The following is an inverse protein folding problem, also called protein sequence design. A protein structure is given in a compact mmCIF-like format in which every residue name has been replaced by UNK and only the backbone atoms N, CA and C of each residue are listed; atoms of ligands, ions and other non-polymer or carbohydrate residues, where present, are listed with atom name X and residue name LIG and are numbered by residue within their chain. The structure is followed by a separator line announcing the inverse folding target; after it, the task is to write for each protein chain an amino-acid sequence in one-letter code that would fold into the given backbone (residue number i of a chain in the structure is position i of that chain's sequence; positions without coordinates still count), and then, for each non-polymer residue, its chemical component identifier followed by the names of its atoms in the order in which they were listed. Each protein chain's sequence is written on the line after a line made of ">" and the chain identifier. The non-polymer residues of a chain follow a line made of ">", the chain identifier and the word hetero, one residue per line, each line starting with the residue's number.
data_IF_214514604102
#
_entry.id   IF_214514604102
#
_cell.length_a   1.000
_cell.length_b   1.000
_cell.length_c   1.000
_cell.angle_alpha   90.00
_cell.angle_beta   90.00
_cell.angle_gamma   90.00
#
_symmetry.space_group_name_H-M   'P 1'
#
loop_
_entity.id
_entity.type
_entity.pdbx_description
1 polymer ?
#
# COMPACT_ATOMS: atom_id res chain seq x y z
N UNK A 1 10.45 24.59 -1.12
CA UNK A 1 11.24 23.55 -0.55
C UNK A 1 12.99 23.55 -1.32
N UNK A 2 13.22 24.49 -1.64
CA UNK A 2 14.50 24.04 -2.17
C UNK A 2 15.44 23.11 -1.54
N UNK A 3 15.95 23.44 0.15
CA UNK A 3 16.75 23.09 0.74
C UNK A 3 16.23 20.92 0.56
N UNK A 4 15.24 20.34 0.81
CA UNK A 4 15.27 18.76 0.58
C UNK A 4 15.42 18.77 -0.93
N UNK A 5 15.27 19.30 -1.86
CA UNK A 5 15.56 19.18 -3.18
C UNK A 5 17.16 19.05 -3.05
N UNK A 6 17.72 20.46 -2.87
CA UNK A 6 19.08 20.23 -2.76
C UNK A 6 19.62 19.02 -1.68
N UNK A 7 19.39 18.56 -1.04
CA UNK A 7 19.54 17.63 0.22
C UNK A 7 19.82 16.47 -0.48
N UNK A 8 18.00 15.75 -1.62
CA UNK A 8 18.46 14.52 -2.34
C UNK A 8 19.42 14.61 -3.63
N UNK A 9 19.29 15.80 -4.03
CA UNK A 9 19.94 15.34 -5.30
C UNK A 9 21.68 15.92 -5.34
N UNK A 10 22.23 16.08 -4.24
CA UNK A 10 23.36 15.84 -3.49
C UNK A 10 24.03 14.31 -3.21
N UNK A 11 22.76 13.43 -2.99
CA UNK A 11 23.21 12.02 -2.73
C UNK A 11 22.72 10.89 -4.05
N UNK A 12 22.12 11.45 -4.75
CA UNK A 12 21.64 10.80 -6.00
C UNK A 12 22.79 10.49 -6.59
N UNK A 13 24.18 11.07 -6.53
CA UNK A 13 25.17 10.95 -7.38
C UNK A 13 25.95 9.18 -6.87
N UNK A 14 25.31 8.90 -5.39
CA UNK A 14 25.89 7.64 -4.67
C UNK A 14 24.99 6.48 -5.49
N UNK A 15 23.95 6.60 -5.94
CA UNK A 15 23.03 5.44 -6.11
C UNK A 15 23.19 5.39 -7.95
N UNK A 16 23.74 6.59 -8.71
CA UNK A 16 23.60 6.26 -10.36
C UNK A 16 24.44 5.77 -10.55
N UNK A 17 23.88 4.82 -11.66
CA UNK A 17 25.40 3.75 -12.37
C UNK A 17 26.80 4.23 -12.36
N UNK A 18 27.18 3.33 -11.80
CA UNK A 18 28.97 3.27 -10.94
C UNK A 18 28.86 3.81 -9.62
N UNK A 19 27.95 4.26 -9.27
CA UNK A 19 28.16 4.49 -7.49
C UNK A 19 28.28 3.29 -6.52
N UNK A 20 28.32 3.56 -5.18
CA UNK A 20 28.77 2.61 -4.20
C UNK A 20 27.37 1.70 -3.87
N UNK A 21 26.26 2.70 -4.04
CA UNK A 21 25.38 1.70 -3.83
C UNK A 21 24.33 1.94 -5.03
N UNK A 22 24.29 1.70 -5.44
CA UNK A 22 23.65 1.50 -7.35
C UNK A 22 22.63 0.39 -7.09
N UNK A 23 22.45 -0.71 -6.17
CA UNK A 23 21.89 -1.84 -5.97
C UNK A 23 20.68 -0.98 -5.79
N UNK A 24 20.85 -0.17 -4.48
CA UNK A 24 19.44 0.97 -3.66
C UNK A 24 18.56 2.21 -4.97
N UNK A 25 19.40 2.42 -5.87
CA UNK A 25 18.88 3.23 -6.95
C UNK A 25 17.50 3.37 -7.11
N UNK A 26 16.68 2.22 -7.22
CA UNK A 26 15.76 2.02 -7.26
C UNK A 26 14.86 2.57 -6.08
N UNK A 27 14.95 2.67 -5.01
CA UNK A 27 14.54 2.81 -3.21
C UNK A 27 14.85 4.18 -3.21
N UNK A 28 15.80 4.72 -3.64
CA UNK A 28 16.17 6.27 -3.60
C UNK A 28 15.31 6.74 -4.33
N UNK A 29 15.03 6.39 -5.53
CA UNK A 29 14.07 7.14 -7.01
C UNK A 29 12.59 6.71 -6.09
N UNK A 30 11.92 5.84 -5.74
CA UNK A 30 10.85 5.85 -5.13
C UNK A 30 10.68 6.35 -4.32
N UNK A 31 11.34 7.13 -2.97
CA UNK A 31 11.51 8.16 -2.05
C UNK A 31 11.28 9.40 -2.70
N UNK A 32 12.18 9.61 -3.59
CA UNK A 32 12.64 11.18 -4.64
C UNK A 32 11.18 11.41 -5.29
N UNK A 33 10.52 10.32 -5.95
CA UNK A 33 9.32 10.78 -6.36
C UNK A 33 8.32 10.66 -5.72
N UNK A 34 7.89 10.20 -4.41
CA UNK A 34 7.10 10.01 -3.66
C UNK A 34 7.09 11.56 -3.25
N UNK A 35 8.20 12.25 -2.92
CA UNK A 35 8.41 13.49 -2.38
C UNK A 35 7.75 14.85 -3.43
N UNK A 36 8.53 14.48 -4.47
CA UNK A 36 8.95 15.48 -6.00
C UNK A 36 8.51 14.90 -6.90
N UNK A 37 7.63 15.92 -7.66
CA UNK A 37 7.35 15.63 -9.17
C UNK A 37 8.53 14.84 -9.80
N UNK A 38 7.90 13.85 -10.97
CA UNK A 38 9.44 14.04 -11.55
C UNK A 38 9.56 14.74 -12.68
N UNK A 39 10.85 15.25 -12.74
CA UNK A 39 11.43 15.91 -13.73
C UNK A 39 11.44 15.55 -15.25
N UNK A 40 11.10 14.77 -15.60
CA UNK A 40 10.67 14.26 -17.13
C UNK A 40 9.93 14.75 -17.81
N UNK A 41 9.82 15.36 -18.88
CA UNK A 41 8.86 15.51 -19.86
C UNK A 41 8.75 14.88 -20.86
N UNK A 42 7.72 14.44 -21.74
CA UNK A 42 7.24 13.56 -22.61
C UNK A 42 8.03 14.48 -23.90
N UNK A 43 8.62 13.70 -24.47
CA UNK A 43 9.90 14.21 -25.46
C UNK A 43 9.17 15.06 -27.23
N UNK A 44 9.44 15.53 -27.40
CA UNK A 44 8.54 16.15 -28.77
C UNK A 44 8.17 15.26 -29.66
N UNK A 45 8.62 14.15 -29.95
CA UNK A 45 8.70 13.17 -31.12
C UNK A 45 8.41 11.38 -30.49
N UNK A 46 7.44 11.08 -31.29
CA UNK A 46 7.17 9.16 -30.55
C UNK A 46 5.84 9.28 -29.64
N UNK A 47 5.21 10.71 -29.55
CA UNK A 47 3.87 10.44 -28.59
C UNK A 47 2.92 10.93 -29.37
N UNK A 48 1.87 9.72 -29.29
CA UNK A 48 0.48 10.22 -30.10
C UNK A 48 -0.83 11.36 -29.47
N UNK A 49 -0.45 11.13 -28.54
CA UNK A 49 -1.68 11.93 -27.39
C UNK A 49 -0.59 12.15 -26.32
N UNK A 50 -0.98 13.30 -26.03
CA UNK A 50 -0.41 13.94 -24.53
C UNK A 50 -1.43 14.43 -23.66
N UNK A 51 -1.57 13.84 -22.55
CA UNK A 51 -2.90 14.27 -21.07
C UNK A 51 -1.47 14.44 -20.13
N UNK A 52 -2.34 15.19 -19.63
CA UNK A 52 -1.88 15.41 -18.14
C UNK A 52 -2.04 14.35 -17.23
N UNK A 53 -2.93 13.16 -17.12
CA UNK A 53 -3.16 11.85 -16.31
C UNK A 53 -2.06 11.13 -16.17
N UNK A 54 -1.03 11.02 -15.55
CA UNK A 54 -0.47 10.48 -14.63
C UNK A 54 -0.72 9.17 -13.92
N UNK A 55 0.09 8.29 -14.48
CA UNK A 55 -0.27 6.72 -13.26
C UNK A 55 -0.25 7.02 -12.19
N UNK A 56 0.82 7.96 -11.69
CA UNK A 56 1.12 8.83 -10.08
C UNK A 56 -0.55 9.59 -9.73
N UNK A 57 -0.62 9.98 -10.56
CA UNK A 57 -2.01 11.17 -10.17
C UNK A 57 -3.43 10.35 -10.04
N UNK A 58 -3.64 9.59 -11.20
CA UNK A 58 -4.55 8.66 -10.84
C UNK A 58 -5.00 7.69 -9.87
N UNK A 59 -3.34 7.43 -9.36
CA UNK A 59 -3.43 6.51 -7.85
C UNK A 59 -3.20 7.31 -7.21
N UNK A 60 -3.24 8.49 -6.93
CA UNK A 60 -3.24 9.48 -5.72
C UNK A 60 -5.09 9.83 -5.39
N UNK A 61 -5.19 9.99 -6.74
CA UNK A 61 -6.84 10.44 -6.76
C UNK A 61 -8.08 9.31 -6.43
N UNK A 62 -7.09 7.87 -6.59
CA UNK A 62 -7.59 6.23 -5.88
C UNK A 62 -7.59 6.27 -4.25
N UNK A 63 -6.58 6.64 -4.10
CA UNK A 63 -5.96 7.03 -2.34
C UNK A 63 -7.19 8.11 -2.05
N UNK A 64 -7.29 9.33 -2.35
CA UNK A 64 -8.28 10.47 -2.01
C UNK A 64 -9.91 9.84 -1.85
N UNK A 65 -9.93 9.19 -2.82
CA UNK A 65 -11.21 8.26 -2.75
C UNK A 65 -11.48 7.23 -1.97
N UNK A 66 -10.65 6.54 -1.61
CA UNK A 66 -10.60 5.46 -0.42
C UNK A 66 -10.69 6.39 1.13
N UNK A 67 -10.17 7.11 1.05
CA UNK A 67 -10.36 8.00 2.73
C UNK A 67 -11.90 8.22 3.07
N UNK A 68 -13.13 8.39 2.46
CA UNK A 68 -14.03 8.15 2.80
C UNK A 68 -14.43 6.69 3.48
N UNK A 69 -14.05 5.40 2.78
CA UNK A 69 -14.58 4.47 3.24
C UNK A 69 -13.78 3.66 4.13
N UNK A 70 -12.38 4.38 4.35
CA UNK A 70 -11.54 3.68 5.19
C UNK A 70 -11.98 4.51 6.54
N UNK A 71 -13.21 5.86 6.85
CA UNK A 71 -12.61 6.30 7.81
C UNK A 71 -14.85 5.88 8.33
N UNK A 72 -15.51 5.56 7.21
CA UNK A 72 -16.77 4.70 7.60
C UNK A 72 -16.28 3.26 8.25
N UNK A 73 -15.32 2.54 7.46
CA UNK A 73 -14.89 1.01 8.17
C UNK A 73 -14.72 1.28 9.48
N UNK A 74 -13.43 2.52 10.06
CA UNK A 74 -13.41 2.72 10.98
C UNK A 74 -14.60 3.04 12.11
N UNK A 75 -15.50 3.95 11.72
CA UNK A 75 -16.46 4.28 12.37
C UNK A 75 -17.29 2.77 12.46
N UNK A 76 -17.50 1.90 11.54
CA UNK A 76 -18.27 0.81 11.99
C UNK A 76 -18.01 -0.32 12.40
N UNK A 77 -16.74 -0.21 12.32
CA UNK A 77 -16.03 -1.33 13.03
C UNK A 77 -16.04 -1.24 14.63
N UNK A 78 -16.01 0.99 15.01
CA UNK A 78 -15.96 0.81 16.94
C UNK A 78 -17.69 0.74 17.07
N UNK A 79 -18.55 1.28 15.90
CA UNK A 79 -19.53 1.00 16.12
C UNK A 79 -20.43 -0.62 16.71
N UNK A 80 -20.20 -1.61 15.62
CA UNK A 80 -20.50 -2.60 15.67
C UNK A 80 -19.09 -3.52 17.49
N UNK A 81 -18.72 -2.93 17.50
CA UNK A 81 -18.06 -3.14 19.04
C UNK A 81 -18.81 -3.29 20.03
N UNK A 82 -19.32 -1.96 20.14
CA UNK A 82 -20.54 -1.34 21.18
C UNK A 82 -21.57 -1.96 21.58
N UNK A 83 -21.99 -2.10 20.01
CA UNK A 83 -23.21 -2.74 20.39
C UNK A 83 -22.83 -4.30 20.97
N UNK A 84 -22.41 -4.81 20.20
CA UNK A 84 -21.80 -6.10 20.89
C UNK A 84 -21.18 -6.28 22.08
N UNK A 85 -20.60 -5.19 22.91
CA UNK A 85 -20.77 -5.07 24.37
C UNK A 85 -22.24 -4.87 25.19
N UNK A 86 -22.80 -4.51 24.79
CA UNK A 86 -24.70 -3.85 25.54
C UNK A 86 -24.35 -2.35 25.61
N UNK A 87 -23.39 -1.80 25.25
CA UNK A 87 -23.70 -0.07 25.02
C UNK A 87 -23.94 1.07 24.18
N UNK A 88 -25.19 0.39 23.79
CA UNK A 88 -24.94 1.10 22.44
C UNK A 88 -25.31 2.84 22.55
N UNK A 89 -25.23 3.71 23.69
CA UNK A 89 -25.69 4.90 24.04
C UNK A 89 -23.48 5.62 24.08
N UNK A 90 -22.80 4.52 23.60
CA UNK A 90 -21.39 4.97 23.95
C UNK A 90 -21.26 6.20 22.51
N UNK A 91 -20.63 7.35 23.39
CA UNK A 91 -19.84 8.42 22.77
C UNK A 91 -19.32 8.60 21.27
N UNK A 92 -19.74 9.48 20.60
CA UNK A 92 -19.02 9.40 19.52
C UNK A 92 -17.49 9.22 18.97
N UNK A 93 -16.95 9.90 19.97
CA UNK A 93 -15.36 9.67 20.47
C UNK A 93 -14.95 8.23 20.69
N UNK A 94 -15.67 7.82 21.55
CA UNK A 94 -14.69 6.22 21.94
C UNK A 94 -15.08 5.24 20.68
N UNK A 95 -16.21 5.27 20.12
CA UNK A 95 -16.73 4.72 18.78
C UNK A 95 -15.50 4.64 17.91
N UNK A 96 -15.22 5.63 17.52
CA UNK A 96 -13.67 6.27 16.56
C UNK A 96 -12.85 5.83 17.34
N UNK A 97 -12.46 6.52 18.70
CA UNK A 97 -11.43 5.64 19.00
C UNK A 97 -11.32 3.78 19.28
N UNK A 98 -12.03 3.24 19.44
CA UNK A 98 -11.76 1.76 19.44
C UNK A 98 -11.62 1.46 17.48
N UNK A 99 -12.20 2.24 16.85
CA UNK A 99 -12.07 1.63 15.46
C UNK A 99 -10.54 1.94 15.12
N UNK A 100 -10.66 3.24 15.47
CA UNK A 100 -9.05 3.56 15.26
C UNK A 100 -8.21 2.53 15.56
N UNK A 101 -8.00 1.93 16.71
CA UNK A 101 -7.46 1.30 17.59
C UNK A 101 -7.51 -0.22 17.04
N UNK A 102 -8.20 -0.95 16.44
CA UNK A 102 -8.19 -2.09 15.62
C UNK A 102 -8.82 -1.73 14.01
N UNK A 103 -8.62 -0.91 13.33
CA UNK A 103 -7.83 -0.86 11.73
C UNK A 103 -6.53 -0.11 11.71
N UNK A 104 -6.29 0.73 12.63
CA UNK A 104 -4.77 1.14 11.95
C UNK A 104 -3.39 0.64 12.20
N UNK A 105 -3.48 -0.84 13.33
CA UNK A 105 -2.13 -2.17 13.33
C UNK A 105 -2.30 -2.61 11.72
N UNK A 106 -4.04 -3.15 11.32
CA UNK A 106 -4.19 -3.32 10.03
C UNK A 106 -2.94 -3.02 9.30
N UNK A 107 -3.33 -1.51 9.46
CA UNK A 107 -3.26 -0.68 7.92
C UNK A 107 -1.75 -0.84 8.20
N UNK A 108 -1.36 -0.39 8.85
CA UNK A 108 0.26 -0.50 9.60
C UNK A 108 1.04 -1.71 9.05
N UNK A 109 0.59 -2.85 9.41
CA UNK A 109 1.19 -4.07 8.92
C UNK A 109 0.95 -4.29 7.44
N UNK A 110 0.06 -4.03 7.14
CA UNK A 110 -0.22 -4.66 5.40
C UNK A 110 1.30 -3.22 4.77
N UNK A 111 1.31 -2.27 4.82
CA UNK A 111 2.11 -1.20 4.66
C UNK A 111 3.73 -1.76 4.52
N UNK A 112 3.54 -2.02 5.83
CA UNK A 112 5.06 -2.63 6.46
C UNK A 112 5.70 -3.71 5.16
N UNK A 113 4.45 -4.52 5.45
CA UNK A 113 5.13 -5.86 5.07
C UNK A 113 5.21 -5.82 3.24
N UNK A 114 4.11 -5.25 2.74
CA UNK A 114 3.57 -5.22 1.45
C UNK A 114 4.85 -4.38 0.42
N UNK A 115 4.96 -2.86 1.35
CA UNK A 115 6.34 -2.32 1.08
C UNK A 115 7.44 -2.92 1.28
N UNK A 116 7.74 -3.33 2.39
CA UNK A 116 9.14 -3.65 2.68
C UNK A 116 9.24 -4.74 1.56
N UNK A 117 8.52 -6.18 1.33
CA UNK A 117 8.84 -6.70 0.20
C UNK A 117 9.14 -6.32 -1.13
N UNK A 118 8.13 -5.43 -1.62
CA UNK A 118 8.41 -5.01 -2.81
C UNK A 118 10.05 -4.00 -3.10
N UNK A 119 10.26 -3.26 -2.15
CA UNK A 119 11.35 -2.97 -1.66
C UNK A 119 12.53 -3.67 -1.73
N UNK A 120 11.93 -4.89 -1.34
CA UNK A 120 13.30 -6.37 -0.86
C UNK A 120 13.14 -6.86 -2.97
N UNK A 121 12.46 -6.54 -3.72
CA UNK A 121 11.94 -7.31 -4.48
C UNK A 121 12.69 -6.50 -5.66
N UNK A 122 12.49 -5.15 -6.06
CA UNK A 122 13.26 -3.97 -6.58
C UNK A 122 14.83 -4.23 -6.75
N UNK A 123 15.27 -3.92 -5.52
CA UNK A 123 16.70 -4.75 -5.31
C UNK A 123 17.11 -5.48 -5.78
N UNK A 124 16.55 -6.49 -5.71
CA UNK A 124 17.07 -7.74 -6.67
C UNK A 124 16.16 -7.69 -7.99
N UNK A 125 15.84 -7.60 -8.60
CA UNK A 125 15.16 -7.66 -9.90
C UNK A 125 15.54 -5.93 -10.83
N UNK A 126 16.08 -5.27 -10.12
CA UNK A 126 16.51 -3.60 -10.57
C UNK A 126 15.41 -3.33 -11.70
N UNK A 127 14.40 -3.14 -10.84
CA UNK A 127 13.12 -2.43 -12.11
C UNK A 127 12.35 -1.00 -11.08
N UNK A 128 11.48 -0.24 -11.53
CA UNK A 128 11.03 0.73 -10.88
C UNK A 128 10.13 0.59 -9.94
N UNK A 129 10.13 0.97 -8.60
CA UNK A 129 8.83 0.81 -7.56
C UNK A 129 7.62 1.77 -8.04
N UNK A 130 6.16 1.36 -7.83
CA UNK A 130 5.20 1.95 -8.56
C UNK A 130 4.28 2.37 -7.02
N UNK A 131 3.73 3.13 -7.11
CA UNK A 131 2.65 3.82 -6.33
C UNK A 131 1.84 3.00 -5.91
N UNK A 132 1.33 2.35 -7.02
CA UNK A 132 0.11 1.63 -7.02
C UNK A 132 0.44 0.27 -5.62
N UNK A 133 1.05 -0.01 -4.87
CA UNK A 133 0.81 -0.52 -4.06
C UNK A 133 0.39 -0.22 -2.53
N UNK A 134 0.50 1.76 -2.93
CA UNK A 134 -0.18 2.18 -1.88
C UNK A 134 -1.49 1.95 -1.65
N UNK A 135 -2.36 1.90 -3.23
CA UNK A 135 -3.61 1.86 -2.94
C UNK A 135 -4.44 -0.06 -2.05
N UNK A 136 -3.21 -1.05 -2.90
CA UNK A 136 -3.53 -2.27 -2.33
C UNK A 136 -3.49 -2.01 -0.62
N UNK A 137 -2.42 -1.38 -0.58
CA UNK A 137 -2.04 -1.61 1.37
C UNK A 137 -3.29 -1.18 1.88
N UNK A 138 -4.04 -0.29 1.45
CA UNK A 138 -5.27 0.58 2.05
C UNK A 138 -6.74 -0.38 1.66
N UNK A 139 -6.55 -1.29 0.59
CA UNK A 139 -7.53 -2.21 0.41
C UNK A 139 -7.48 -3.52 0.85
N UNK A 140 -5.92 -3.60 1.60
CA UNK A 140 -6.21 -4.92 2.66
C UNK A 140 -7.10 -5.24 4.12
N UNK A 141 -6.62 -3.85 4.88
CA UNK A 141 -7.62 -4.04 5.75
C UNK A 141 -8.80 -3.58 5.19
N UNK A 142 -9.11 -3.05 4.57
CA UNK A 142 -10.80 -2.47 4.06
C UNK A 142 -11.70 -4.23 3.11
N UNK A 143 -10.85 -5.67 3.30
CA UNK A 143 -11.67 -6.13 2.63
C UNK A 143 -11.45 -7.82 4.07
N UNK A 144 -10.63 -7.26 4.95
CA UNK A 144 -10.67 -8.08 5.73
C UNK A 144 -11.26 -8.24 7.19
N UNK A 145 -11.87 -9.22 8.08
CA UNK A 145 -12.28 -8.58 9.37
C UNK A 145 -11.45 -8.07 10.75
N UNK A 146 -11.57 -7.16 10.88
CA UNK A 146 -11.11 -6.29 11.73
C UNK A 146 -10.07 -7.51 13.39
N UNK A 147 -10.83 -8.23 13.71
CA UNK A 147 -10.49 -9.01 14.72
C UNK A 147 -9.11 -10.10 13.78
N UNK A 148 -8.52 -10.22 12.64
CA UNK A 148 -7.49 -10.81 12.37
C UNK A 148 -6.44 -10.39 12.91
N UNK A 149 -5.22 -11.69 13.16
CA UNK A 149 -4.37 -11.39 14.06
C UNK A 149 -3.10 -11.14 13.00
N UNK A 150 -2.49 -9.77 13.81
CA UNK A 150 -1.62 -9.22 12.90
C UNK A 150 -0.70 -9.60 12.02
N UNK A 151 -0.31 -11.07 12.52
CA UNK A 151 1.02 -11.96 11.81
C UNK A 151 0.26 -12.61 10.76
N UNK A 152 -0.93 -12.59 10.63
CA UNK A 152 -1.56 -13.51 9.29
C UNK A 152 -1.79 -12.19 8.29
N UNK A 153 -1.84 -11.22 8.65
CA UNK A 153 -1.83 -10.27 7.50
C UNK A 153 -0.37 -9.72 7.14
N UNK A 154 0.38 -9.62 7.54
CA UNK A 154 1.71 -9.53 7.56
C UNK A 154 1.92 -10.70 5.69
N UNK A 155 1.73 -12.29 6.59
CA UNK A 155 2.00 -13.46 5.96
C UNK A 155 1.40 -13.51 4.65
N UNK A 156 0.10 -13.29 4.66
CA UNK A 156 -1.11 -12.74 3.63
C UNK A 156 -0.18 -11.74 2.48
N UNK A 157 -0.14 -10.61 2.99
CA UNK A 157 0.36 -9.75 2.13
C UNK A 157 1.37 -10.02 2.00
N UNK A 158 2.44 -10.41 1.97
CA UNK A 158 4.05 -10.89 1.89
C UNK A 158 3.51 -11.76 0.63
N UNK A 159 2.84 -12.76 0.87
CA UNK A 159 2.69 -14.05 -0.40
C UNK A 159 1.86 -13.77 -1.13
N UNK A 160 1.11 -13.10 -1.24
CA UNK A 160 0.28 -11.80 -1.98
C UNK A 160 1.26 -10.87 -2.82
N UNK A 161 1.84 -10.00 -2.58
CA UNK A 161 2.84 -9.37 -3.36
C UNK A 161 3.63 -10.61 -4.27
N UNK A 162 4.51 -11.44 -3.68
CA UNK A 162 5.29 -12.63 -4.12
C UNK A 162 4.86 -12.85 -5.26
N UNK A 163 3.49 -13.62 -5.11
CA UNK A 163 2.83 -14.56 -6.09
C UNK A 163 2.16 -13.91 -7.00
N UNK A 164 1.15 -13.15 -6.89
CA UNK A 164 0.35 -11.88 -7.62
C UNK A 164 0.50 -10.94 -8.56
N UNK A 165 2.20 -9.98 -8.08
CA UNK A 165 2.68 -8.90 -8.29
C UNK A 165 4.47 -9.40 -8.58
N UNK A 166 5.51 -9.99 -8.03
CA UNK A 166 6.66 -9.91 -8.32
C UNK A 166 6.99 -11.13 -9.14
N UNK A 167 6.15 -12.33 -8.99
CA UNK A 167 6.53 -13.16 -9.63
C UNK A 167 6.40 -13.05 -11.55
N UNK A 168 5.24 -12.73 -11.43
CA UNK A 168 5.20 -12.08 -13.24
C UNK A 168 5.41 -10.75 -13.35
N UNK A 169 6.52 -10.30 -12.93
CA UNK A 169 7.39 -8.92 -13.20
C UNK A 169 7.11 -7.95 -12.62
N UNK A 170 6.41 -7.38 -11.38
CA UNK A 170 6.17 -6.50 -11.04
C UNK A 170 4.76 -5.80 -11.54
N UNK A 171 4.60 -4.38 -11.27
CA UNK A 171 3.53 -3.62 -11.58
C UNK A 171 3.38 -3.00 -13.01
N UNK A 172 1.98 -3.46 -13.34
CA UNK A 172 1.87 -3.73 -14.63
C UNK A 172 1.84 -4.77 -15.13
N UNK A 173 2.17 -5.76 -14.77
CA UNK A 173 1.84 -7.45 -15.17
C UNK A 173 1.60 -8.01 -14.40
N UNK A 174 0.66 -7.69 -12.92
CA UNK A 174 0.19 -8.35 -12.62
C UNK A 174 -1.12 -8.97 -12.81
N UNK A 175 -1.06 -10.39 -12.91
CA UNK A 175 -2.56 -11.16 -13.64
C UNK A 175 -3.55 -11.15 -12.79
N UNK A 176 -3.41 -10.79 -11.31
CA UNK A 176 -4.17 -11.41 -10.24
C UNK A 176 -4.48 -9.83 -9.51
N UNK A 177 -5.56 -9.55 -8.60
CA UNK A 177 -5.68 -8.02 -8.23
C UNK A 177 -4.80 -8.80 -6.10
N UNK A 178 -3.64 -8.11 -5.91
CA UNK A 178 -2.96 -8.44 -4.54
C UNK A 178 -3.88 -7.99 -3.75
N UNK A 179 -4.71 -7.45 -3.34
CA UNK A 179 -5.52 -7.47 -1.85
C UNK A 179 -6.18 -8.32 -2.08
N UNK A 180 -7.19 -9.00 -2.89
CA UNK A 180 -7.77 -9.90 -3.27
C UNK A 180 -7.20 -11.51 -3.15
N UNK A 181 -5.94 -11.98 -3.64
CA UNK A 181 -5.62 -12.61 -3.30
C UNK A 181 -4.74 -12.75 -2.01
N UNK A 182 -4.12 -11.83 -1.16
CA UNK A 182 -4.08 -11.40 0.05
C UNK A 182 -4.95 -11.90 0.76
N UNK A 183 -6.37 -11.85 0.70
CA UNK A 183 -7.74 -12.21 1.38
C UNK A 183 -8.11 -13.68 1.26
N UNK A 184 -7.83 -14.09 -0.31
CA UNK A 184 -8.33 -15.57 -0.86
C UNK A 184 -7.34 -16.50 0.15
N UNK A 185 -6.10 -15.88 0.37
CA UNK A 185 -4.82 -17.14 0.71
C UNK A 185 -5.30 -16.78 2.07
N UNK A 186 -5.51 -16.16 3.13
CA UNK A 186 -6.32 -16.16 4.75
C UNK A 186 -7.82 -17.10 4.38
N UNK A 187 -8.94 -16.84 3.61
CA UNK A 187 -9.62 -17.65 3.74
C UNK A 187 -9.50 -19.14 3.46
N UNK A 188 -8.63 -19.57 2.79
CA UNK A 188 -8.09 -20.90 2.09
C UNK A 188 -7.18 -21.65 3.64
N UNK A 189 -6.60 -20.82 3.77
CA UNK A 189 -5.05 -20.93 5.07
C UNK A 189 -5.86 -21.25 6.42
N UNK A 190 -6.72 -19.97 6.62
CA UNK A 190 -6.85 -19.54 7.98
C UNK A 190 -8.32 -19.57 8.40
N UNK A 191 -9.44 -20.58 7.76
CA UNK A 191 -11.10 -20.08 7.42
C UNK A 191 -11.47 -19.83 8.99
N UNK A 192 -10.70 -20.19 10.13
CA UNK A 192 -11.44 -20.00 11.34
C UNK A 192 -11.10 -18.20 11.84
N UNK A 193 -10.42 -17.50 11.01
CA UNK A 193 -10.73 -16.31 11.52
C UNK A 193 -11.30 -15.13 10.15
N UNK A 194 -12.02 -15.86 9.10
CA UNK A 194 -12.31 -15.24 7.59
C UNK A 194 -13.89 -16.15 7.62
N UNK A 195 -14.24 -16.98 7.74
CA UNK A 195 -15.56 -17.84 7.64
C UNK A 195 -15.89 -17.28 9.20
N UNK A 196 -17.24 -16.87 9.21
CA UNK A 196 -18.23 -16.51 10.31
C UNK A 196 -18.48 -18.42 10.92
N UNK A 197 -18.72 -18.21 12.17
CA UNK A 197 -19.05 -19.40 12.80
C UNK A 197 -20.33 -19.87 12.31
N UNK A 198 -20.30 -21.06 11.98
CA UNK A 198 -21.59 -21.71 11.39
C UNK A 198 -22.25 -22.47 12.36
#
# INVERSE_FOLDING_TARGET
>A
MKFLRDALDKVKPHFEKGGKWEKFYYIYEAHDTLLFAPNHVTKPTGVQIRDAMDMKRLMMTVIIAMIPCLLFGIYNVGYQHFLATGQPDAGFGDIIWIGLVQVIPILVVSYAAGLGTEFIFSVIRQHPINEGFLVTGMLIPLVMPPAIPLWQVALATIFAVIIAKEAFGGTGMNVLNVALTARAFLYFAYPSQISGDV
#
